data_IF_005218182177
#
_entry.id   IF_005218182177
#
_cell.length_a   1.000
_cell.length_b   1.000
_cell.length_c   1.000
_cell.angle_alpha   90.00
_cell.angle_beta   90.00
_cell.angle_gamma   90.00
#
_symmetry.space_group_name_H-M   'P 1'
#
loop_
_entity.id
_entity.type
_entity.pdbx_description
1 polymer ?
#
# COMPACT_ATOMS: atom_id res chain seq x y z
N UNK A 1 29.53 -6.46 21.97
CA UNK A 1 30.49 -7.23 21.40
C UNK A 1 30.54 -7.36 20.11
N UNK A 2 31.54 -7.86 19.60
CA UNK A 2 31.85 -7.08 17.72
C UNK A 2 31.27 -8.58 16.87
N UNK A 3 30.88 -9.02 16.07
CA UNK A 3 30.42 -10.35 15.41
C UNK A 3 31.79 -10.69 14.76
N UNK A 4 32.78 -9.94 14.65
CA UNK A 4 34.38 -9.99 14.13
C UNK A 4 35.08 -10.95 15.21
N UNK A 5 34.56 -10.48 16.24
CA UNK A 5 35.80 -10.83 17.74
C UNK A 5 35.16 -12.41 18.07
N UNK A 6 33.54 -12.42 18.17
CA UNK A 6 32.81 -13.99 18.17
C UNK A 6 31.62 -14.28 17.89
N UNK A 7 32.09 -14.34 16.19
CA UNK A 7 31.33 -14.57 14.81
C UNK A 7 30.82 -16.44 15.62
N UNK A 8 29.48 -16.43 15.49
CA UNK A 8 28.43 -17.66 15.80
C UNK A 8 28.45 -18.38 14.08
N UNK A 9 28.59 -18.07 13.34
CA UNK A 9 27.95 -18.57 11.81
C UNK A 9 28.46 -19.84 11.47
N UNK A 10 29.16 -20.67 12.62
CA UNK A 10 29.59 -21.82 12.52
C UNK A 10 29.24 -22.76 12.74
N UNK A 11 28.43 -22.39 14.14
CA UNK A 11 27.94 -23.21 15.04
C UNK A 11 26.27 -23.30 15.25
N UNK A 12 26.15 -24.40 15.05
CA UNK A 12 24.66 -24.77 15.48
C UNK A 12 24.28 -24.92 16.64
N UNK A 13 23.26 -24.09 17.45
CA UNK A 13 22.91 -24.40 18.42
C UNK A 13 21.79 -25.70 18.91
N UNK A 14 21.99 -26.25 20.17
CA UNK A 14 20.52 -27.17 19.93
C UNK A 14 19.27 -26.47 20.06
N UNK A 15 19.17 -25.67 20.13
CA UNK A 15 18.30 -24.47 20.45
C UNK A 15 17.48 -24.32 18.82
N UNK A 16 18.37 -23.96 17.70
CA UNK A 16 18.18 -24.02 16.56
C UNK A 16 17.44 -25.59 16.24
N UNK A 17 18.17 -26.14 16.22
CA UNK A 17 17.94 -27.69 15.58
C UNK A 17 16.57 -27.73 16.39
N UNK A 18 16.13 -27.99 18.00
CA UNK A 18 15.15 -27.74 18.66
C UNK A 18 13.51 -27.44 17.69
N UNK A 19 14.16 -26.12 17.59
CA UNK A 19 12.92 -25.06 16.95
C UNK A 19 12.88 -25.79 15.36
N UNK A 20 13.56 -26.25 14.65
CA UNK A 20 13.10 -26.42 13.24
C UNK A 20 12.55 -27.72 13.35
N UNK A 21 13.33 -28.99 14.42
CA UNK A 21 12.24 -30.21 14.76
C UNK A 21 11.41 -30.14 15.53
N UNK A 22 10.76 -28.81 15.92
CA UNK A 22 9.64 -28.33 16.59
C UNK A 22 9.59 -29.79 17.89
N UNK A 23 10.94 -29.84 18.42
CA UNK A 23 10.79 -31.41 19.69
C UNK A 23 10.47 -30.50 20.87
N UNK A 24 9.72 -31.57 21.70
CA UNK A 24 9.36 -30.89 22.65
C UNK A 24 8.17 -30.56 23.20
N UNK A 25 7.32 -30.04 21.80
CA UNK A 25 5.99 -29.65 21.84
C UNK A 25 4.74 -30.80 21.89
N UNK A 26 3.77 -30.45 22.94
CA UNK A 26 2.79 -31.07 23.19
C UNK A 26 1.40 -30.89 22.57
N UNK A 27 0.42 -31.64 22.08
CA UNK A 27 -0.62 -31.25 21.34
C UNK A 27 -0.98 -29.94 22.28
N UNK A 28 -2.50 -29.13 22.02
CA UNK A 28 -2.74 -28.14 22.50
C UNK A 28 -3.74 -28.89 23.72
N UNK A 29 -3.89 -28.66 24.90
CA UNK A 29 -4.88 -28.97 25.67
C UNK A 29 -6.33 -28.77 25.52
N UNK A 30 -6.69 -27.83 24.59
CA UNK A 30 -8.18 -27.53 23.94
C UNK A 30 -8.46 -27.40 22.63
N UNK A 31 -9.42 -27.71 21.75
CA UNK A 31 -9.36 -27.43 20.45
C UNK A 31 -9.85 -26.14 20.72
N UNK A 32 -9.53 -25.64 19.18
CA UNK A 32 -9.66 -24.27 18.88
C UNK A 32 -9.31 -22.77 19.64
N UNK A 33 -8.05 -23.10 20.35
CA UNK A 33 -7.16 -22.30 21.08
C UNK A 33 -6.72 -21.53 19.90
N UNK A 34 -6.52 -19.93 20.09
CA UNK A 34 -6.14 -19.34 19.31
C UNK A 34 -4.14 -19.18 18.80
N UNK A 35 -3.57 -19.55 17.47
CA UNK A 35 -2.51 -19.83 17.54
C UNK A 35 -1.79 -18.40 16.64
N UNK A 36 -2.56 -17.28 17.30
CA UNK A 36 -2.06 -16.13 16.45
C UNK A 36 -0.36 -15.56 16.18
N UNK A 37 -0.61 -15.78 17.92
CA UNK A 37 1.55 -15.42 18.12
C UNK A 37 2.27 -16.76 18.04
N UNK A 38 1.93 -17.91 17.69
CA UNK A 38 2.60 -19.25 17.30
C UNK A 38 3.63 -18.62 16.15
N UNK A 39 4.76 -19.63 16.11
CA UNK A 39 5.24 -19.71 14.36
C UNK A 39 4.17 -20.52 13.29
N UNK A 40 4.43 -20.43 12.14
CA UNK A 40 4.10 -21.30 11.16
C UNK A 40 5.09 -22.53 11.29
N UNK A 41 3.84 -23.39 11.62
CA UNK A 41 4.14 -25.08 11.27
C UNK A 41 4.99 -25.16 10.02
N UNK A 42 6.18 -25.44 10.08
CA UNK A 42 7.36 -26.05 9.23
C UNK A 42 6.27 -27.41 8.59
N UNK A 43 6.21 -28.01 9.66
CA UNK A 43 5.80 -29.42 8.86
C UNK A 43 4.20 -29.45 8.31
N UNK A 44 3.81 -28.61 8.58
CA UNK A 44 2.28 -28.22 7.80
C UNK A 44 2.55 -27.97 6.50
N UNK A 45 3.32 -26.46 6.40
CA UNK A 45 3.52 -26.19 5.08
C UNK A 45 3.84 -27.79 3.93
N UNK A 46 4.82 -28.75 4.54
CA UNK A 46 5.31 -29.28 4.16
C UNK A 46 4.49 -30.86 4.03
N UNK A 47 3.36 -30.57 4.24
CA UNK A 47 2.33 -31.87 4.60
C UNK A 47 2.39 -33.10 5.29
N UNK A 48 3.62 -32.83 6.33
CA UNK A 48 3.79 -33.90 7.32
C UNK A 48 3.96 -33.88 8.82
N UNK A 49 2.54 -32.69 8.89
CA UNK A 49 2.25 -32.71 10.42
C UNK A 49 0.80 -33.31 10.77
N UNK A 50 1.57 -34.27 11.77
CA UNK A 50 0.31 -35.51 12.38
C UNK A 50 -0.60 -34.45 13.62
N UNK A 51 0.04 -33.09 13.97
CA UNK A 51 -0.89 -32.71 15.34
C UNK A 51 -2.29 -32.18 14.97
N UNK A 52 -2.50 -31.92 13.59
CA UNK A 52 -3.82 -31.10 13.18
C UNK A 52 -4.22 -30.06 13.27
N UNK A 53 -5.39 -30.20 13.93
CA UNK A 53 -5.76 -29.39 15.09
C UNK A 53 -5.57 -29.12 16.33
N UNK A 54 -5.02 -29.63 16.31
CA UNK A 54 -4.43 -29.73 18.02
C UNK A 54 -2.76 -29.41 17.83
N UNK A 55 -2.07 -29.25 16.57
CA UNK A 55 -1.19 -28.05 16.83
C UNK A 55 -0.89 -27.52 17.23
N UNK A 56 0.17 -26.73 18.04
CA UNK A 56 0.26 -25.69 18.83
C UNK A 56 1.11 -24.48 17.77
N UNK A 57 1.64 -24.50 16.56
CA UNK A 57 1.76 -23.87 15.65
C UNK A 57 0.53 -23.32 15.19
N UNK A 58 0.74 -22.64 14.22
CA UNK A 58 -0.17 -21.84 12.87
C UNK A 58 -0.04 -22.83 11.73
N UNK A 59 -0.95 -23.27 11.36
CA UNK A 59 -1.83 -23.67 9.89
C UNK A 59 -1.87 -22.31 9.37
N UNK A 60 -1.19 -22.34 8.24
CA UNK A 60 -1.91 -21.37 7.44
C UNK A 60 -2.42 -22.44 5.86
N UNK A 61 -3.98 -22.00 5.87
CA UNK A 61 -4.93 -22.67 5.02
C UNK A 61 -5.07 -21.53 3.98
N UNK A 62 -4.34 -21.88 3.06
CA UNK A 62 -5.25 -21.04 1.74
C UNK A 62 -4.24 -19.71 1.47
N UNK A 63 -4.89 -18.90 -0.19
CA UNK A 63 -4.19 -17.61 0.26
C UNK A 63 -5.37 -16.46 0.57
N UNK A 64 -4.77 -15.89 1.30
CA UNK A 64 -5.38 -14.75 2.03
C UNK A 64 -5.13 -13.88 1.51
N UNK A 65 -6.19 -12.58 0.97
CA UNK A 65 -6.12 -11.46 0.01
C UNK A 65 -5.85 -10.25 1.34
N UNK A 66 -7.03 -9.89 2.07
CA UNK A 66 -6.60 -9.10 3.05
C UNK A 66 -6.54 -9.31 4.66
N UNK A 67 -5.98 -8.49 5.01
CA UNK A 67 -5.58 -8.42 6.94
C UNK A 67 -7.04 -8.41 7.58
N UNK A 68 -7.14 -9.24 8.62
CA UNK A 68 -8.24 -9.62 9.57
C UNK A 68 -7.90 -8.48 10.34
N UNK A 69 -9.39 -7.34 10.60
CA UNK A 69 -9.54 -6.25 11.00
C UNK A 69 -9.66 -6.60 12.56
N UNK A 70 -10.16 -7.75 13.27
CA UNK A 70 -10.10 -8.45 14.50
C UNK A 70 -8.62 -9.15 15.37
N UNK A 71 -7.73 -9.59 13.86
CA UNK A 71 -6.69 -9.92 14.58
C UNK A 71 -5.80 -9.07 14.83
N UNK A 72 -5.69 -7.37 14.06
CA UNK A 72 -5.01 -6.72 14.52
C UNK A 72 -5.26 -6.21 15.77
N UNK A 73 -6.37 -6.20 16.49
CA UNK A 73 -6.52 -6.08 18.17
C UNK A 73 -6.89 -7.02 19.10
N UNK A 74 -6.13 -8.19 18.60
CA UNK A 74 -5.85 -9.62 19.16
C UNK A 74 -7.26 -9.88 19.89
N UNK A 75 -7.71 -9.56 18.50
CA UNK A 75 -9.72 -10.60 19.18
C UNK A 75 -9.89 -10.98 18.34
N UNK A 76 -9.66 -11.95 17.47
CA UNK A 76 -9.79 -12.74 16.62
C UNK A 76 -10.09 -14.29 17.19
N UNK A 77 -11.48 -14.81 17.50
CA UNK A 77 -11.89 -16.39 17.79
C UNK A 77 -11.68 -17.17 16.93
N UNK A 78 -11.74 -16.84 15.71
CA UNK A 78 -11.00 -18.28 14.30
C UNK A 78 -9.78 -18.17 14.46
N UNK A 79 -9.02 -17.90 14.76
CA UNK A 79 -7.43 -18.44 14.76
C UNK A 79 -7.33 -18.72 13.50
N UNK A 80 -6.62 -19.90 13.27
CA UNK A 80 -6.10 -20.65 11.80
C UNK A 80 -7.00 -20.42 10.70
N UNK A 81 -8.23 -20.61 11.20
CA UNK A 81 -9.63 -20.93 10.30
C UNK A 81 -9.96 -19.53 10.14
N UNK A 82 -9.39 -18.53 10.35
CA UNK A 82 -10.14 -17.30 9.69
C UNK A 82 -9.80 -17.34 8.11
N UNK A 83 -10.81 -17.18 7.90
CA UNK A 83 -11.02 -16.58 6.10
C UNK A 83 -10.11 -15.34 5.54
N UNK A 84 -9.27 -14.35 6.55
CA UNK A 84 -8.66 -13.17 6.38
C UNK A 84 -7.26 -13.13 6.71
N UNK A 85 -6.43 -12.64 6.39
CA UNK A 85 -5.08 -12.52 6.33
C UNK A 85 -4.52 -12.34 7.87
N UNK A 86 -3.61 -13.16 8.91
CA UNK A 86 -3.15 -13.18 10.00
C UNK A 86 -1.62 -12.43 10.30
N UNK A 87 -1.44 -11.56 9.34
CA UNK A 87 -0.23 -10.99 8.82
C UNK A 87 -0.31 -9.45 9.16
N UNK A 88 1.07 -8.56 9.28
CA UNK A 88 0.99 -7.48 8.92
C UNK A 88 1.29 -7.04 8.22
N UNK A 89 0.54 -6.71 7.30
CA UNK A 89 0.97 -6.14 5.93
C UNK A 89 -0.07 -4.55 5.51
N UNK A 90 0.81 -3.47 5.24
CA UNK A 90 -0.13 -2.20 4.95
C UNK A 90 -0.84 -2.28 3.29
N UNK A 91 0.04 -3.12 2.36
CA UNK A 91 -0.54 -3.16 1.08
C UNK A 91 -2.11 -3.75 1.25
N UNK A 92 -2.11 -5.19 1.87
CA UNK A 92 -3.26 -5.54 1.87
C UNK A 92 -4.24 -5.37 3.30
N UNK A 93 -4.03 -4.07 4.02
CA UNK A 93 -5.21 -3.70 4.62
C UNK A 93 -6.37 -3.34 4.10
N UNK A 94 -7.72 -3.59 4.74
CA UNK A 94 -8.81 -3.57 4.49
C UNK A 94 -8.72 -2.14 4.29
N UNK A 95 -9.97 -2.09 3.33
CA UNK A 95 -10.53 -0.08 2.91
C UNK A 95 -11.13 0.38 4.05
N UNK A 96 -10.35 2.00 4.77
CA UNK A 96 -10.83 2.85 5.06
C UNK A 96 -12.48 3.12 5.20
N UNK A 97 -13.74 2.95 5.97
CA UNK A 97 -15.02 3.13 5.81
C UNK A 97 -15.04 4.11 6.02
N UNK A 98 -14.69 5.36 6.94
CA UNK A 98 -14.91 6.80 6.83
C UNK A 98 -14.34 7.27 5.49
N UNK A 99 -13.17 7.09 5.20
CA UNK A 99 -12.62 7.71 3.96
C UNK A 99 -13.48 7.19 2.67
N UNK A 100 -13.78 5.95 2.20
CA UNK A 100 -14.52 5.59 1.73
C UNK A 100 -16.01 6.31 1.94
N UNK A 101 -17.00 6.40 2.65
CA UNK A 101 -18.05 6.41 2.58
C UNK A 101 -18.28 8.05 2.78
N UNK A 102 -17.33 8.82 3.38
CA UNK A 102 -17.44 10.51 3.85
C UNK A 102 -16.50 11.16 2.91
N UNK A 103 -15.32 10.73 2.24
CA UNK A 103 -14.38 10.80 1.39
C UNK A 103 -13.26 11.84 2.43
N UNK A 104 -13.45 11.45 4.00
CA UNK A 104 -12.58 12.47 5.07
C UNK A 104 -12.54 11.13 6.28
N UNK A 105 -11.02 11.37 6.31
CA UNK A 105 -10.72 10.35 7.23
C UNK A 105 -10.48 11.52 8.48
N UNK A 106 -10.36 11.26 9.97
CA UNK A 106 -10.20 11.95 11.10
C UNK A 106 -8.90 11.61 11.44
N UNK A 107 -8.48 10.51 11.75
CA UNK A 107 -7.21 10.12 11.84
C UNK A 107 -6.14 10.43 10.80
N UNK A 108 -5.12 11.12 10.96
CA UNK A 108 -3.84 11.11 10.10
C UNK A 108 -3.01 10.08 9.80
N UNK A 109 -2.98 9.20 11.22
CA UNK A 109 -2.42 7.47 10.73
C UNK A 109 -3.05 6.96 10.64
N UNK A 110 -4.35 6.45 9.49
CA UNK A 110 -5.11 5.92 9.20
C UNK A 110 -4.41 4.37 8.74
N UNK A 111 -4.10 2.95 9.23
CA UNK A 111 -3.03 2.43 8.72
C UNK A 111 -4.72 1.50 7.74
N UNK A 112 -5.46 1.56 7.72
CA UNK A 112 -6.56 1.75 6.42
C UNK A 112 -6.44 1.92 5.37
N UNK A 113 -6.57 1.42 4.00
CA UNK A 113 -6.40 1.98 2.75
C UNK A 113 -7.38 2.88 2.42
N UNK A 114 -7.12 4.20 2.00
CA UNK A 114 -7.95 5.35 1.60
C UNK A 114 -7.75 5.14 0.07
N UNK A 115 -8.72 4.88 -0.96
CA UNK A 115 -8.49 4.41 -2.00
C UNK A 115 -9.49 5.59 -2.61
N UNK A 116 -8.48 6.45 -3.68
CA UNK A 116 -9.14 7.67 -3.66
C UNK A 116 -9.77 6.70 -5.28
N UNK A 117 -11.44 7.58 -5.26
CA UNK A 117 -11.72 6.96 -7.00
C UNK A 117 -11.23 7.33 -7.98
N UNK A 118 -10.66 7.05 -9.44
CA UNK A 118 -10.18 7.60 -10.13
C UNK A 118 -11.53 8.78 -10.76
N UNK A 119 -12.57 9.01 -10.37
CA UNK A 119 -13.09 9.94 -10.44
C UNK A 119 -12.80 11.30 -9.58
N UNK A 120 -11.76 11.21 -8.58
CA UNK A 120 -11.60 12.48 -7.52
C UNK A 120 -10.16 12.92 -8.27
N UNK A 121 -9.50 11.74 -9.64
CA UNK A 121 -8.11 12.30 -9.50
C UNK A 121 -8.27 13.96 -10.22
N UNK A 122 -7.86 14.74 -9.47
CA UNK A 122 -7.70 15.86 -10.35
C UNK A 122 -7.31 16.10 -12.10
N UNK A 123 -7.70 16.89 -12.77
CA UNK A 123 -7.72 16.94 -13.83
C UNK A 123 -6.28 17.56 -13.93
N UNK A 124 -5.18 17.22 -14.51
CA UNK A 124 -4.16 17.63 -15.32
C UNK A 124 -3.96 19.08 -15.33
N UNK A 125 -3.46 19.93 -14.64
CA UNK A 125 -3.48 21.44 -14.88
C UNK A 125 -2.65 21.71 -16.11
N UNK A 126 -1.76 20.89 -16.55
CA UNK A 126 -0.93 21.02 -17.30
C UNK A 126 -1.37 20.24 -18.72
N UNK A 127 -1.96 19.27 -18.54
CA UNK A 127 -2.79 18.81 -19.87
C UNK A 127 -4.41 19.36 -20.14
N UNK A 128 -4.51 20.15 -19.38
CA UNK A 128 -6.14 20.72 -19.88
C UNK A 128 -5.71 22.10 -20.77
N UNK A 129 -4.01 22.69 -20.35
CA UNK A 129 -3.28 23.84 -21.06
C UNK A 129 -2.87 23.02 -22.34
N UNK A 130 -2.81 21.95 -22.91
CA UNK A 130 -2.81 21.17 -23.88
C UNK A 130 -1.93 20.38 -23.76
N UNK A 131 -0.56 20.21 -23.55
CA UNK A 131 0.83 19.63 -22.88
C UNK A 131 1.38 19.01 -21.75
N UNK A 132 1.19 17.88 -21.37
CA UNK A 132 1.84 17.42 -19.94
C UNK A 132 3.01 16.77 -20.57
N UNK A 133 3.62 16.88 -19.75
CA UNK A 133 5.64 17.12 -19.77
C UNK A 133 5.75 14.73 -19.47
N UNK A 134 4.68 14.45 -18.42
CA UNK A 134 4.48 13.25 -18.02
C UNK A 134 3.81 12.42 -18.83
N UNK A 135 3.06 13.06 -19.95
CA UNK A 135 2.57 11.80 -20.82
C UNK A 135 1.34 11.40 -20.72
N UNK A 136 1.75 9.84 -20.94
CA UNK A 136 0.34 9.16 -20.52
C UNK A 136 0.78 7.98 -19.05
N UNK A 137 2.28 8.62 -18.30
CA UNK A 137 2.40 8.34 -17.21
C UNK A 137 2.26 9.43 -15.94
N UNK A 138 1.46 10.17 -16.49
CA UNK A 138 0.93 11.53 -15.53
C UNK A 138 0.37 11.02 -14.37
N UNK A 139 0.43 11.30 -13.13
CA UNK A 139 -0.57 10.81 -12.04
C UNK A 139 -2.07 11.49 -11.95
N UNK A 140 -2.25 12.69 -12.78
CA UNK A 140 -3.30 13.10 -12.54
C UNK A 140 -3.87 12.73 -14.20
N UNK A 141 -5.69 13.35 -13.80
CA UNK A 141 -6.43 12.74 -15.06
C UNK A 141 -5.91 13.45 -16.09
N UNK A 142 -6.08 12.67 -17.17
CA UNK A 142 -5.87 13.26 -18.41
C UNK A 142 -7.44 13.48 -19.66
N UNK A 143 -8.02 14.35 -19.28
CA UNK A 143 -9.44 14.46 -19.86
C UNK A 143 -9.17 15.25 -21.72
N UNK A 144 -9.19 14.58 -22.52
CA UNK A 144 -9.08 14.87 -23.91
C UNK A 144 -10.28 15.97 -24.47
N UNK A 145 -10.51 17.26 -24.42
CA UNK A 145 -11.39 17.85 -24.63
C UNK A 145 -10.94 18.73 -26.22
N UNK A 146 -11.76 18.81 -27.09
CA UNK A 146 -11.75 19.58 -28.16
C UNK A 146 -11.84 20.48 -28.20
N UNK A 147 -11.16 21.43 -29.16
CA UNK A 147 -10.63 22.83 -28.85
C UNK A 147 -11.84 23.74 -29.62
N UNK A 148 -12.29 24.79 -29.46
CA UNK A 148 -13.20 25.88 -30.01
C UNK A 148 -12.34 26.63 -31.22
N UNK A 149 -12.72 26.32 -32.76
CA UNK A 149 -12.10 26.70 -33.82
C UNK A 149 -12.30 28.65 -33.92
N UNK A 150 -13.35 28.85 -33.34
CA UNK A 150 -13.52 30.33 -32.98
C UNK A 150 -12.74 31.20 -32.06
N UNK A 151 -13.09 30.21 -31.13
CA UNK A 151 -12.27 30.91 -29.92
C UNK A 151 -10.35 31.21 -30.05
N UNK A 152 -9.65 29.75 -30.89
CA UNK A 152 -8.51 29.94 -31.67
C UNK A 152 -8.37 31.14 -32.04
N UNK A 153 -9.31 31.25 -33.09
CA UNK A 153 -9.35 32.18 -34.14
C UNK A 153 -9.68 34.21 -33.32
N UNK A 154 -9.90 33.64 -31.88
CA UNK A 154 -9.73 34.99 -31.00
C UNK A 154 -10.96 35.85 -30.73
N UNK A 155 -12.12 34.96 -31.20
CA UNK A 155 -13.04 35.74 -30.45
C UNK A 155 -14.48 34.17 -30.97
N UNK A 156 -14.89 34.02 -29.69
CA UNK A 156 -16.64 33.18 -29.78
C UNK A 156 -17.59 33.65 -29.45
N UNK A 157 -18.63 33.62 -30.06
CA UNK A 157 -19.74 34.26 -29.93
C UNK A 157 -20.29 34.42 -28.73
N UNK A 158 -20.30 32.72 -28.51
CA UNK A 158 -20.96 31.97 -27.69
C UNK A 158 -20.43 32.07 -26.08
N UNK A 159 -18.80 32.44 -26.13
CA UNK A 159 -18.67 33.21 -24.96
C UNK A 159 -18.14 32.03 -24.06
N UNK A 160 -18.49 32.00 -22.46
CA UNK A 160 -18.11 30.95 -21.96
C UNK A 160 -19.28 29.48 -21.92
N UNK A 161 -20.49 29.67 -22.51
CA UNK A 161 -21.16 28.94 -22.77
C UNK A 161 -21.07 27.99 -23.93
N UNK A 162 -20.07 28.32 -24.65
CA UNK A 162 -19.86 27.68 -25.77
C UNK A 162 -19.50 25.76 -25.53
N UNK A 163 -20.44 24.78 -26.62
CA UNK A 163 -19.88 23.47 -26.02
C UNK A 163 -18.85 22.87 -26.68
N UNK A 164 -17.70 23.62 -26.92
CA UNK A 164 -16.26 23.62 -27.29
C UNK A 164 -15.65 24.31 -25.87
N UNK A 165 -14.40 23.48 -26.06
CA UNK A 165 -13.12 23.78 -24.63
C UNK A 165 -12.35 25.46 -24.58
N UNK A 166 -13.05 26.13 -24.33
CA UNK A 166 -11.88 27.65 -24.08
C UNK A 166 -10.71 27.34 -23.38
N UNK A 167 -9.49 27.68 -23.60
CA UNK A 167 -8.38 27.61 -22.95
C UNK A 167 -8.34 28.59 -21.58
N UNK A 168 -8.10 28.28 -20.42
CA UNK A 168 -7.80 29.23 -19.27
C UNK A 168 -6.70 30.12 -19.48
N UNK A 169 -6.46 30.99 -20.28
CA UNK A 169 -5.19 32.16 -20.50
C UNK A 169 -5.26 32.76 -18.89
N UNK A 170 -4.31 31.79 -17.69
CA UNK A 170 -3.96 32.80 -17.23
C UNK A 170 -2.67 33.48 -17.08
N UNK A 171 -2.95 35.10 -16.96
CA UNK A 171 -2.15 35.44 -17.57
C UNK A 171 -0.48 35.27 -16.05
N UNK A 172 0.53 35.21 -16.99
CA UNK A 172 1.40 34.93 -16.08
C UNK A 172 1.94 36.18 -15.02
N UNK A 173 1.07 36.47 -14.14
CA UNK A 173 1.81 37.39 -13.26
C UNK A 173 2.54 36.70 -12.06
N UNK A 174 3.39 37.23 -12.08
CA UNK A 174 5.08 37.09 -11.13
C UNK A 174 4.10 35.93 -10.14
N UNK A 175 5.26 35.29 -9.76
CA UNK A 175 4.64 34.38 -8.62
C UNK A 175 5.04 35.35 -7.14
N UNK A 176 4.19 35.91 -6.81
CA UNK A 176 3.56 36.56 -5.76
C UNK A 176 2.95 35.35 -4.97
N UNK A 177 3.73 34.21 -4.37
CA UNK A 177 3.93 33.68 -2.96
C UNK A 177 2.30 33.41 -2.42
N UNK A 178 0.92 33.94 -2.69
CA UNK A 178 0.10 33.81 -2.41
C UNK A 178 -1.34 32.34 -2.72
N UNK A 179 -0.54 31.66 -3.84
CA UNK A 179 -1.46 30.50 -4.08
C UNK A 179 -0.48 29.14 -3.57
N UNK A 180 -0.24 29.08 -2.92
CA UNK A 180 0.66 28.15 -2.22
C UNK A 180 0.31 28.04 -0.44
N UNK A 181 -1.27 28.61 -0.24
CA UNK A 181 -1.69 27.72 0.85
C UNK A 181 -2.86 27.52 0.57
N UNK A 182 -2.16 25.81 0.56
CA UNK A 182 -3.29 24.71 1.11
C UNK A 182 -2.50 23.24 0.80
N UNK A 183 -1.29 23.76 0.31
CA UNK A 183 0.04 22.06 0.19
C UNK A 183 0.85 22.46 0.90
N UNK A 184 1.04 21.89 2.10
CA UNK A 184 1.92 21.15 2.87
C UNK A 184 1.67 21.15 4.02
N UNK A 185 0.99 19.57 4.36
CA UNK A 185 1.44 19.08 5.88
C UNK A 185 1.16 18.11 5.84
N UNK A 186 2.47 17.32 5.73
CA UNK A 186 2.22 15.53 5.62
C UNK A 186 3.28 14.96 4.49
N UNK A 187 3.77 15.42 4.24
CA UNK A 187 5.28 14.64 3.52
C UNK A 187 6.22 14.75 4.47
N UNK A 188 6.17 13.26 5.52
CA UNK A 188 7.17 12.97 5.56
C UNK A 188 8.02 11.67 5.15
N UNK A 189 9.13 11.90 4.73
CA UNK A 189 9.96 11.13 3.91
C UNK A 189 10.20 9.61 4.29
N UNK A 190 10.68 9.02 3.35
CA UNK A 190 11.55 7.97 3.95
C UNK A 190 12.74 8.07 3.01
N UNK A 191 14.08 7.71 3.52
CA UNK A 191 15.47 8.42 2.97
C UNK A 191 16.10 7.37 1.57
N UNK A 192 17.17 8.41 1.51
CA UNK A 192 17.67 7.17 -0.13
C UNK A 192 18.44 6.13 0.40
N UNK A 193 17.98 5.50 0.00
CA UNK A 193 19.67 4.07 0.01
C UNK A 193 19.76 4.26 -1.60
N UNK A 194 21.26 5.01 -1.31
CA UNK A 194 22.03 4.62 -2.00
C UNK A 194 22.37 2.83 -2.37
N UNK A 195 22.30 2.89 -3.99
CA UNK A 195 23.09 1.59 -5.10
C UNK A 195 22.42 1.91 -5.70
N UNK A 196 23.51 2.27 -6.92
CA UNK A 196 23.68 2.08 -7.94
C UNK A 196 24.54 0.79 -8.47
N UNK A 197 23.90 0.03 -9.59
CA UNK A 197 24.74 -1.45 -10.43
C UNK A 197 24.59 -0.91 -11.61
N UNK A 198 25.33 -1.59 -12.40
CA UNK A 198 26.09 -0.54 -13.56
C UNK A 198 25.68 -1.43 -15.08
N UNK A 199 25.33 -0.69 -16.26
CA UNK A 199 25.48 -1.07 -17.39
C UNK A 199 23.98 -2.01 -18.10
N UNK A 200 24.69 -2.05 -19.76
CA UNK A 200 25.40 -1.90 -20.46
C UNK A 200 24.75 -0.78 -21.77
N UNK A 201 25.59 -0.13 -21.66
CA UNK A 201 26.41 0.72 -22.74
C UNK A 201 26.55 -0.09 -24.70
N UNK A 202 25.51 0.39 -25.26
CA UNK A 202 25.60 -0.35 -26.85
C UNK A 202 26.53 0.23 -27.78
N UNK A 203 27.44 -0.87 -28.33
CA UNK A 203 27.78 -0.43 -29.67
C UNK A 203 29.37 0.34 -29.60
#
# INVERSE_FOLDING_TARGET
>A
MEEVIAGLERFTFTLEEDVEMQRGIEPLPFLGMDKSSSAVCTFYARGLCEKARLCPFRHDHGEKTVVCKHWLRGLCKKGDQCRFLHQYDLSRMPECYFFSKFGECSNKECDFLHLKTPSEAQDCPSYDQGFCKDGPLCKYRHVRRVMCTNYLGGFCPLGPECQYAHPKMVPLSNPTSQAMRKVNEGISKPGFCLNAWPGPRTR
#
